data_IF_585488569522
#
_entry.id   IF_585488569522
#
_cell.length_a   1.000
_cell.length_b   1.000
_cell.length_c   1.000
_cell.angle_alpha   90.00
_cell.angle_beta   90.00
_cell.angle_gamma   90.00
#
_symmetry.space_group_name_H-M   'P 1'
#
loop_
_entity.id
_entity.type
_entity.pdbx_description
1 polymer ?
#
# COMPACT_ATOMS: atom_id res chain seq x y z
N UNK A 1 4.41 12.23 -6.33
CA UNK A 1 5.20 10.60 -6.75
C UNK A 1 4.71 9.52 -5.96
N UNK A 2 4.11 8.00 -6.39
CA UNK A 2 3.69 7.18 -5.63
C UNK A 2 5.33 6.45 -5.45
N UNK A 3 5.73 6.21 -4.24
CA UNK A 3 7.32 5.94 -4.13
C UNK A 3 6.91 3.95 -3.57
N UNK A 4 5.66 3.86 -2.88
CA UNK A 4 5.52 2.35 -2.33
C UNK A 4 3.85 2.41 -2.76
N UNK A 5 3.33 0.91 -2.65
CA UNK A 5 2.25 0.95 -2.30
C UNK A 5 1.90 -0.61 -1.46
N UNK A 6 1.11 -1.03 -1.39
CA UNK A 6 0.44 -2.49 -0.77
C UNK A 6 -1.70 -2.00 -0.93
N UNK A 7 -1.73 -3.33 -2.19
CA UNK A 7 -3.09 -4.30 -2.11
C UNK A 7 -3.96 -4.36 -0.58
N UNK A 8 -5.18 -3.64 -0.34
CA UNK A 8 -5.59 -3.92 0.65
C UNK A 8 -6.75 -4.91 -0.07
N UNK A 9 -7.74 -4.72 -0.84
CA UNK A 9 -8.76 -5.42 -1.22
C UNK A 9 -8.88 -5.04 -2.82
N UNK A 10 -9.70 -5.66 -3.31
CA UNK A 10 -9.58 -5.82 -5.22
C UNK A 10 -10.24 -4.74 -5.73
N UNK A 11 -10.44 -3.36 -4.92
CA UNK A 11 -10.84 -2.40 -5.18
C UNK A 11 -10.41 -0.86 -4.46
N UNK A 12 -9.13 -1.09 -3.50
CA UNK A 12 -8.92 -0.54 -2.72
C UNK A 12 -7.24 -0.87 -2.67
N UNK A 13 -6.36 0.39 -2.96
CA UNK A 13 -4.91 0.22 -2.46
C UNK A 13 -4.24 1.66 -1.74
N UNK A 14 -3.27 1.34 -0.27
CA UNK A 14 -2.79 2.15 -0.08
C UNK A 14 -1.30 2.60 -0.92
N UNK A 15 -1.02 3.75 -1.20
CA UNK A 15 -0.67 4.11 -1.58
C UNK A 15 0.76 5.22 -0.64
N UNK A 16 1.71 4.64 -0.78
CA UNK A 16 2.79 5.97 -0.07
C UNK A 16 3.44 6.78 -1.19
N UNK A 17 3.82 8.00 -0.98
CA UNK A 17 4.42 9.11 -1.61
C UNK A 17 5.41 9.68 -1.75
N UNK A 18 6.39 10.19 -2.39
CA UNK A 18 7.59 10.66 -2.13
C UNK A 18 7.36 11.65 -1.30
N UNK A 19 6.38 12.07 -0.86
CA UNK A 19 6.13 13.88 -0.19
C UNK A 19 5.46 13.09 1.30
N UNK A 20 5.84 12.17 1.81
CA UNK A 20 5.54 11.44 3.00
C UNK A 20 4.03 11.28 3.17
N UNK A 21 3.24 11.21 2.10
CA UNK A 21 2.18 11.43 2.16
C UNK A 21 1.36 9.70 1.91
N UNK A 22 0.31 9.30 2.87
CA UNK A 22 -0.32 7.99 2.78
C UNK A 22 -2.04 8.40 2.14
N UNK A 23 -2.25 7.52 1.01
CA UNK A 23 -3.41 7.89 0.03
C UNK A 23 -4.07 6.64 0.03
N UNK A 24 -5.53 6.45 0.41
CA UNK A 24 -6.33 5.51 0.13
C UNK A 24 -6.35 5.79 -1.65
N UNK A 25 -6.54 5.14 -2.65
CA UNK A 25 -6.56 4.88 -3.96
C UNK A 25 -8.10 3.93 -4.80
N UNK A 26 -9.00 4.55 -4.30
CA UNK A 26 -10.28 3.15 -5.07
C UNK A 26 -10.19 3.13 -6.52
N UNK A 27 -10.55 2.17 -6.93
CA UNK A 27 -10.59 1.72 -7.99
C UNK A 27 -11.91 0.68 -8.66
N UNK A 28 -12.37 0.91 -9.76
CA UNK A 28 -13.68 -0.15 -10.03
C UNK A 28 -13.67 -1.38 -10.32
N UNK A 29 -14.84 -1.54 -8.70
CA UNK A 29 -14.45 -3.49 -9.18
C UNK A 29 -14.75 -3.68 -10.23
N UNK A 30 -13.98 -4.88 -10.21
CA UNK A 30 -14.21 -5.96 -11.31
C UNK A 30 -15.32 -6.33 -11.50
N UNK A 31 -15.92 -6.04 -12.62
CA UNK A 31 -17.23 -6.73 -13.11
C UNK A 31 -16.88 -7.75 -14.02
N UNK A 32 -17.40 -9.09 -13.08
CA UNK A 32 -17.20 -10.07 -13.74
C UNK A 32 -17.38 -10.76 -15.12
N UNK A 33 -18.45 -9.57 -15.13
CA UNK A 33 -19.00 -9.88 -16.89
C UNK A 33 -19.04 -9.26 -18.00
N UNK A 34 -17.63 -8.72 -17.53
CA UNK A 34 -16.93 -7.55 -18.14
C UNK A 34 -15.82 -8.79 -19.17
N UNK A 35 -15.37 -9.38 -18.94
CA UNK A 35 -14.37 -10.41 -19.50
C UNK A 35 -14.74 -11.28 -20.26
N UNK A 36 -16.09 -11.26 -20.04
CA UNK A 36 -16.39 -12.35 -21.51
C UNK A 36 -16.96 -12.03 -22.86
N UNK A 37 -17.08 -10.79 -23.18
CA UNK A 37 -17.81 -10.25 -24.52
C UNK A 37 -16.57 -9.43 -25.80
N UNK A 38 -15.32 -9.49 -24.73
CA UNK A 38 -14.50 -8.70 -25.26
C UNK A 38 -14.02 -9.55 -26.73
N UNK A 39 -14.42 -9.43 -27.64
CA UNK A 39 -13.25 -9.32 -29.08
C UNK A 39 -12.00 -9.04 -29.16
N UNK A 40 -10.96 -9.41 -28.23
CA UNK A 40 -10.17 -8.65 -28.33
C UNK A 40 -9.33 -8.08 -30.11
N UNK A 41 -10.07 -7.07 -30.48
CA UNK A 41 -9.93 -5.98 -31.74
C UNK A 41 -8.40 -5.43 -31.44
N UNK A 42 -7.26 -5.87 -32.33
CA UNK A 42 -5.93 -6.08 -32.37
C UNK A 42 -5.67 -4.26 -32.64
N UNK A 43 -5.81 -3.48 -31.97
CA UNK A 43 -5.79 -2.16 -31.65
C UNK A 43 -4.79 -1.48 -30.41
N UNK A 44 -3.84 -1.18 -30.72
CA UNK A 44 -3.14 -0.37 -29.36
C UNK A 44 -2.88 -1.34 -28.32
N UNK A 45 -1.39 -0.59 -27.98
CA UNK A 45 -1.45 -2.04 -26.70
C UNK A 45 -1.50 -0.86 -25.28
N UNK A 46 -2.45 -0.36 -25.78
CA UNK A 46 -3.11 0.26 -24.10
C UNK A 46 -3.24 -1.26 -23.26
N UNK A 47 -2.60 -1.41 -22.35
CA UNK A 47 -2.48 -2.43 -21.33
C UNK A 47 -3.97 -3.23 -20.88
N UNK A 48 -4.59 -3.78 -22.00
CA UNK A 48 -5.71 -4.11 -21.85
C UNK A 48 -6.13 -4.70 -19.69
N UNK A 49 -7.27 -3.74 -19.80
CA UNK A 49 -7.31 -3.41 -18.23
C UNK A 49 -6.43 -2.64 -16.88
N UNK A 50 -6.40 -2.15 -17.71
CA UNK A 50 -5.33 -0.77 -16.61
C UNK A 50 -7.23 0.34 -16.13
N UNK A 51 -7.36 0.01 -15.14
CA UNK A 51 -8.29 0.32 -14.56
C UNK A 51 -7.96 1.92 -14.10
N UNK A 52 -8.45 3.10 -14.35
CA UNK A 52 -8.09 4.66 -13.62
C UNK A 52 -8.64 4.52 -12.33
N UNK A 53 -8.42 5.34 -11.45
CA UNK A 53 -8.56 5.30 -10.01
C UNK A 53 -10.09 6.24 -10.34
N UNK A 54 -10.90 5.48 -9.23
CA UNK A 54 -12.01 6.85 -8.76
C UNK A 54 -12.20 7.71 -7.93
N UNK A 55 -11.22 7.40 -6.96
CA UNK A 55 -11.49 7.97 -5.91
C UNK A 55 -9.79 8.05 -5.49
N UNK A 56 -9.34 9.32 -4.49
CA UNK A 56 -8.21 9.29 -3.77
C UNK A 56 -8.40 10.19 -2.50
N UNK A 57 -7.90 9.38 -1.15
CA UNK A 57 -8.31 10.23 0.18
C UNK A 57 -6.92 10.01 0.67
N UNK A 58 -6.90 11.33 1.02
CA UNK A 58 -5.11 11.25 1.81
C UNK A 58 -5.51 11.01 3.21
N UNK A 59 -4.66 10.21 4.08
CA UNK A 59 -4.76 9.93 5.45
C UNK A 59 -4.05 10.96 6.20
N UNK A 60 -2.78 11.04 5.54
CA UNK A 60 -2.03 12.42 6.19
C UNK A 60 -0.67 12.24 5.83
N UNK A 61 0.12 12.86 6.46
CA UNK A 61 2.08 11.74 6.41
C UNK A 61 2.36 11.37 7.07
N UNK A 62 3.28 10.39 6.75
CA UNK A 62 4.21 9.99 7.75
C UNK A 62 5.20 10.33 8.08
N UNK A 63 6.23 11.05 7.74
CA UNK A 63 7.35 11.78 8.02
C UNK A 63 7.63 13.40 7.42
N UNK A 64 8.76 13.62 6.93
CA UNK A 64 9.10 14.57 6.15
C UNK A 64 10.29 13.50 4.94
N UNK A 65 10.13 12.66 4.97
CA UNK A 65 10.89 11.88 4.28
C UNK A 65 10.13 11.06 2.95
N UNK A 66 10.70 10.34 2.00
CA UNK A 66 9.50 9.51 1.18
C UNK A 66 9.20 8.45 2.07
N UNK A 67 7.87 7.78 1.51
CA UNK A 67 7.44 6.65 2.01
C UNK A 67 8.02 5.48 1.11
N UNK A 68 8.89 4.32 1.81
CA UNK A 68 9.60 3.74 1.09
C UNK A 68 9.35 2.61 1.40
N UNK A 69 8.69 1.77 2.41
CA UNK A 69 7.89 0.48 2.69
C UNK A 69 6.74 1.00 3.61
N UNK A 70 5.60 -0.26 2.85
CA UNK A 70 4.54 -0.46 3.27
C UNK A 70 3.74 -1.75 3.58
N UNK A 71 3.30 -2.14 4.67
CA UNK A 71 2.55 -3.14 4.94
C UNK A 71 1.13 -3.54 5.33
N UNK A 72 0.32 -3.87 4.86
CA UNK A 72 -1.28 -4.32 5.23
C UNK A 72 -1.69 -5.29 6.21
N UNK A 73 -1.96 -4.86 7.04
CA UNK A 73 -2.79 -5.88 8.31
C UNK A 73 -4.12 -5.36 8.85
N UNK A 74 -5.24 -6.59 8.24
CA UNK A 74 -6.37 -6.46 8.49
C UNK A 74 -6.96 -4.89 8.40
N UNK A 75 -7.54 -4.05 9.06
CA UNK A 75 -8.07 -3.03 8.94
C UNK A 75 -6.75 -1.45 9.11
N UNK A 76 -5.94 -1.87 9.05
CA UNK A 76 -4.53 -0.73 9.74
C UNK A 76 -3.49 -1.17 7.80
N UNK A 77 -3.18 0.00 7.80
CA UNK A 77 -1.85 -0.35 7.34
C UNK A 77 -0.38 0.26 8.01
N UNK A 78 0.60 0.00 8.50
CA UNK A 78 1.67 0.23 8.54
C UNK A 78 2.48 1.39 7.32
N UNK A 79 3.09 1.99 7.65
CA UNK A 79 3.94 3.35 6.37
C UNK A 79 5.51 3.02 7.23
N UNK A 80 6.03 2.72 6.43
CA UNK A 80 7.86 3.54 6.92
C UNK A 80 8.27 4.52 5.94
N UNK A 81 9.19 5.50 6.36
CA UNK A 81 9.65 6.50 5.80
C UNK A 81 10.96 6.80 6.74
N UNK A 82 11.97 6.74 6.00
CA UNK A 82 13.19 6.80 6.91
C UNK A 82 13.60 6.28 7.90
N UNK A 83 13.59 6.76 9.22
CA UNK A 83 13.38 6.36 10.69
C UNK A 83 12.12 6.70 11.37
N UNK A 84 11.26 6.47 10.64
CA UNK A 84 9.88 6.84 11.02
C UNK A 84 8.45 5.62 10.73
N UNK A 85 8.41 5.01 11.61
CA UNK A 85 6.92 3.95 11.35
C UNK A 85 5.19 4.73 11.83
N UNK A 86 4.49 4.44 11.15
CA UNK A 86 3.11 5.11 11.28
C UNK A 86 2.40 4.01 10.76
N UNK A 87 1.58 3.93 11.48
CA UNK A 87 0.20 2.84 11.28
C UNK A 87 -1.01 3.77 11.52
N UNK A 88 -1.87 3.59 10.13
CA UNK A 88 -3.57 3.91 10.23
C UNK A 88 -4.05 2.94 10.40
N UNK A 89 -5.07 2.95 10.69
CA UNK A 89 -6.47 3.00 10.93
C UNK A 89 -7.55 3.02 9.29
N UNK A 90 -7.70 2.28 8.97
CA UNK A 90 -8.10 2.85 7.21
C UNK A 90 -10.19 2.25 7.63
N UNK A 91 -10.67 2.03 8.40
CA UNK A 91 -11.81 2.52 8.79
C UNK A 91 -12.32 3.61 9.31
N UNK A 92 -11.42 3.91 10.27
CA UNK A 92 -11.43 5.43 11.11
C UNK A 92 -10.56 6.34 10.59
N UNK A 93 -10.62 6.41 9.29
CA UNK A 93 -9.62 7.24 8.59
C UNK A 93 -8.58 7.78 9.98
N UNK A 94 -7.59 7.48 10.36
CA UNK A 94 -6.87 8.43 11.27
C UNK A 94 -5.45 7.33 11.20
N UNK A 95 -4.73 8.09 11.61
CA UNK A 95 -3.11 7.76 12.27
C UNK A 95 -3.50 7.25 13.71
N UNK A 96 -3.29 5.67 14.25
CA UNK A 96 -3.34 5.04 15.14
C UNK A 96 -1.84 5.09 16.11
N UNK A 97 -0.80 5.07 15.58
CA UNK A 97 0.89 4.82 15.97
C UNK A 97 1.41 5.77 15.24
N UNK A 98 2.41 6.21 15.87
CA UNK A 98 3.86 7.24 15.42
C UNK A 98 4.75 6.82 16.04
N UNK A 99 6.06 6.22 15.47
CA UNK A 99 7.05 5.88 16.04
C UNK A 99 8.47 6.36 15.56
N UNK A 100 9.33 7.12 15.85
CA UNK A 100 10.75 7.45 15.89
C UNK A 100 11.98 6.44 16.18
N UNK A 101 12.48 5.90 15.08
CA UNK A 101 13.53 5.01 16.01
C UNK A 101 15.08 5.67 15.52
N UNK A 102 16.00 5.26 16.29
CA UNK A 102 17.25 5.59 15.97
C UNK A 102 18.14 5.99 14.79
N UNK A 103 17.84 4.79 13.63
CA UNK A 103 18.16 4.68 12.50
C UNK A 103 17.00 3.81 11.36
N UNK A 104 16.89 3.84 10.50
CA UNK A 104 16.60 3.28 9.28
C UNK A 104 16.21 1.83 9.31
N UNK A 105 17.37 1.36 9.76
CA UNK A 105 17.04 -0.43 9.65
C UNK A 105 16.37 -0.76 10.53
N UNK A 106 16.50 -0.48 11.54
CA UNK A 106 15.67 -0.43 13.36
C UNK A 106 14.24 -0.28 12.28
N UNK A 107 13.84 0.70 11.29
CA UNK A 107 12.29 0.69 11.56
C UNK A 107 11.30 -0.56 10.09
N UNK A 108 12.96 -0.70 9.44
CA UNK A 108 12.71 -1.73 8.28
C UNK A 108 12.59 -3.25 8.82
N UNK A 109 13.30 -3.43 10.39
CA UNK A 109 13.54 -4.50 10.82
C UNK A 109 11.91 -5.04 11.82
N UNK A 110 11.33 -3.63 12.32
CA UNK A 110 9.90 -3.63 12.69
C UNK A 110 8.93 -4.10 12.14
N UNK A 111 8.89 -4.12 10.96
CA UNK A 111 8.09 -4.36 10.03
C UNK A 111 8.21 -5.58 9.64
N UNK A 112 9.79 -6.10 9.30
CA UNK A 112 9.60 -7.65 8.92
C UNK A 112 9.50 -8.62 10.07
N UNK A 113 9.90 -7.77 11.20
CA UNK A 113 9.45 -8.92 12.30
C UNK A 113 7.87 -8.65 12.76
N UNK A 114 7.22 -7.88 12.40
CA UNK A 114 5.91 -8.12 12.70
C UNK A 114 5.07 -8.71 11.29
N UNK A 115 5.49 -8.62 10.33
CA UNK A 115 4.97 -9.80 9.10
C UNK A 115 5.32 -10.71 9.24
N UNK A 116 6.60 -11.36 10.04
CA UNK A 116 7.11 -12.55 10.38
C UNK A 116 5.95 -13.10 11.33
N UNK A 117 5.89 -12.52 12.23
CA UNK A 117 5.23 -12.91 13.43
C UNK A 117 3.51 -13.02 13.18
N UNK A 118 3.01 -12.63 11.89
CA UNK A 118 1.40 -12.35 11.87
C UNK A 118 1.01 -13.33 10.34
N UNK A 119 2.84 -13.92 9.59
CA UNK A 119 2.26 -14.30 9.11
C UNK A 119 2.67 -16.01 9.13
N UNK A 120 2.48 -16.52 10.33
CA UNK A 120 2.16 -17.26 11.28
C UNK A 120 0.88 -18.11 11.01
N UNK A 121 0.03 -17.30 10.62
CA UNK A 121 -1.67 -17.41 10.26
C UNK A 121 -2.21 -17.54 9.12
N UNK A 122 -1.41 -16.57 8.30
CA UNK A 122 -1.98 -17.13 6.93
C UNK A 122 -1.26 -16.54 5.11
N UNK A 123 -0.75 -17.52 4.71
CA UNK A 123 0.20 -17.31 3.58
C UNK A 123 0.00 -16.46 2.19
N UNK A 124 0.30 -15.25 2.29
CA UNK A 124 0.53 -15.21 0.80
C UNK A 124 1.12 -13.83 1.27
N UNK A 125 2.44 -14.01 -0.14
CA UNK A 125 3.13 -12.72 -0.87
C UNK A 125 3.96 -11.61 -0.11
N UNK A 126 4.89 -11.47 0.68
CA UNK A 126 5.52 -10.25 0.37
C UNK A 126 6.75 -10.04 -0.26
N UNK A 127 6.57 -9.54 -1.32
CA UNK A 127 7.23 -9.34 -2.20
C UNK A 127 7.96 -7.90 -1.80
N UNK A 128 9.29 -7.41 -1.98
CA UNK A 128 9.91 -6.37 -1.42
C UNK A 128 9.49 -5.58 -0.16
N UNK A 129 9.99 -5.91 0.78
CA UNK A 129 11.01 -5.56 1.88
C UNK A 129 12.18 -6.06 2.54
N UNK A 130 13.04 -5.01 2.24
CA UNK A 130 14.22 -4.64 2.43
C UNK A 130 15.31 -5.53 0.84
N UNK A 131 15.56 -4.30 -0.23
CA UNK A 131 16.91 -4.15 -0.52
C UNK A 131 17.40 -2.59 -0.04
N UNK A 132 18.47 -3.12 1.21
CA UNK A 132 18.88 -2.56 1.80
C UNK A 132 20.21 -2.19 0.54
#
# INVERSE_FOLDING_TARGET
>A
MISTFVPVSDSFVVAGTSDSQIQVIQFPTPDPTSYFNGTMTRASPRFAGVRHATSTTTLGKCSFWPVNGMAHMDETVAAVSATTLSTWDLVKNRRVRHVTTPDHSTTCNYIGAKLWEWQATDAWCIYTICAC
#
